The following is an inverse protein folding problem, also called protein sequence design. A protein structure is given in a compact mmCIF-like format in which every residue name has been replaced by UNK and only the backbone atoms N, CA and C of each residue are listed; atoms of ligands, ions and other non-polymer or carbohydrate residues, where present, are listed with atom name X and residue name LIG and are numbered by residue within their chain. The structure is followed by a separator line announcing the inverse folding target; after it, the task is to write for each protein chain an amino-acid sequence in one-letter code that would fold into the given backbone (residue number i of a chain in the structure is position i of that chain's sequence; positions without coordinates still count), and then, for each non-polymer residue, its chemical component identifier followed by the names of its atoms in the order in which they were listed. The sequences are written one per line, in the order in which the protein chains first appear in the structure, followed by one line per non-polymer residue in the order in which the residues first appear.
data_IF_456112400673
#
_entry.id   IF_456112400673
#
_cell.length_a   1.000
_cell.length_b   1.000
_cell.length_c   1.000
_cell.angle_alpha   90.00
_cell.angle_beta   90.00
_cell.angle_gamma   90.00
#
_symmetry.space_group_name_H-M   'P 1'
#
loop_
_entity.id
_entity.type
_entity.pdbx_description
1 polymer ?
#
# COMPACT_ATOMS: atom_id res chain seq x y z
N UNK A 1 12.01 -7.15 -14.87
CA UNK A 1 11.92 -7.65 -13.21
C UNK A 1 10.38 -7.86 -12.57
N UNK A 2 9.31 -6.72 -12.95
CA UNK A 2 8.53 -7.12 -12.50
C UNK A 2 7.59 -8.38 -12.95
N UNK A 3 7.60 -8.57 -14.23
CA UNK A 3 6.97 -9.66 -14.44
C UNK A 3 7.26 -10.58 -14.13
N UNK A 4 8.34 -11.52 -13.62
CA UNK A 4 8.68 -12.35 -12.82
C UNK A 4 8.42 -12.11 -11.43
N UNK A 5 7.85 -11.56 -10.38
CA UNK A 5 7.71 -11.11 -9.25
C UNK A 5 6.34 -11.92 -9.06
N UNK A 6 6.42 -12.77 -8.30
CA UNK A 6 5.37 -13.73 -7.85
C UNK A 6 4.29 -12.98 -7.75
N UNK A 7 3.16 -13.27 -8.66
CA UNK A 7 1.45 -12.97 -8.07
C UNK A 7 0.68 -12.75 -6.83
N UNK A 8 1.53 -14.07 -6.25
CA UNK A 8 0.56 -14.05 -5.03
C UNK A 8 1.67 -14.68 -3.89
N UNK A 9 2.07 -14.20 -2.20
CA UNK A 9 3.30 -14.80 -1.92
C UNK A 9 2.50 -15.06 -0.56
N UNK A 10 1.17 -15.24 -0.36
CA UNK A 10 0.58 -15.97 0.64
C UNK A 10 0.30 -14.84 2.25
N UNK A 11 0.53 -13.57 1.42
CA UNK A 11 0.54 -12.84 2.56
C UNK A 11 -0.86 -11.97 3.15
N UNK A 12 -1.06 -11.66 4.22
CA UNK A 12 -2.22 -11.89 4.92
C UNK A 12 -3.57 -10.71 4.12
N UNK A 13 -2.81 -9.90 3.24
CA UNK A 13 -3.25 -8.63 2.64
C UNK A 13 -3.81 -9.44 1.65
N UNK A 14 -3.34 -10.04 1.04
CA UNK A 14 -3.46 -11.15 -0.28
C UNK A 14 -5.08 -11.47 -0.03
N UNK A 15 -4.38 -12.80 0.77
CA UNK A 15 -5.84 -13.27 1.39
C UNK A 15 -7.07 -12.07 1.89
N UNK A 16 -6.58 -11.38 2.59
CA UNK A 16 -7.93 -9.99 3.12
C UNK A 16 -8.67 -9.63 1.68
N UNK A 17 -7.77 -9.66 0.75
CA UNK A 17 -8.79 -8.91 -0.83
C UNK A 17 -9.27 -9.96 -1.18
N UNK A 18 -8.81 -11.29 -1.68
CA UNK A 18 -9.44 -12.94 -1.73
C UNK A 18 -10.47 -12.96 -1.29
N UNK A 19 -10.46 -12.58 0.19
CA UNK A 19 -11.84 -13.50 0.54
C UNK A 19 -13.22 -11.89 0.94
N UNK A 20 -12.54 -11.06 0.01
CA UNK A 20 -13.65 -9.99 0.07
C UNK A 20 -14.91 -9.83 -1.25
N UNK A 21 -15.97 -9.63 -0.94
CA UNK A 21 -17.30 -9.72 -1.80
C UNK A 21 -16.75 -9.03 -3.22
N UNK A 22 -16.28 -7.87 -2.73
CA UNK A 22 -15.77 -7.53 -4.57
C UNK A 22 -13.96 -6.75 -4.49
N UNK A 23 -14.11 -6.51 -5.52
CA UNK A 23 -13.03 -5.91 -5.87
C UNK A 23 -12.70 -4.56 -5.26
N UNK A 24 -13.61 -3.46 -5.14
CA UNK A 24 -13.95 -2.01 -4.47
C UNK A 24 -13.59 -2.65 -2.74
N UNK A 25 -14.36 -3.56 -1.99
CA UNK A 25 -13.95 -3.57 -0.58
C UNK A 25 -12.57 -4.54 -0.60
N UNK A 26 -12.12 -5.23 -1.62
CA UNK A 26 -10.79 -6.16 -1.57
C UNK A 26 -10.03 -4.79 -1.18
N UNK A 27 -9.97 -3.94 -2.41
CA UNK A 27 -8.76 -2.43 -2.35
C UNK A 27 -9.34 -2.18 -1.24
N UNK A 28 -10.32 -1.60 -0.62
CA UNK A 28 -10.37 -0.38 0.67
C UNK A 28 -9.86 -1.38 1.77
N UNK A 29 -9.88 -2.44 1.71
CA UNK A 29 -9.38 -3.00 3.08
C UNK A 29 -7.55 -3.05 3.08
N UNK A 30 -7.52 -3.37 1.86
CA UNK A 30 -5.94 -3.29 1.59
C UNK A 30 -5.04 -2.06 2.25
N UNK A 31 -5.80 -1.34 1.25
CA UNK A 31 -5.33 0.15 1.98
C UNK A 31 -5.27 1.09 2.81
N UNK A 32 -6.61 0.31 3.91
CA UNK A 32 -6.64 0.22 5.42
C UNK A 32 -5.04 -0.64 6.29
N UNK A 33 -4.83 -1.57 5.57
CA UNK A 33 -3.77 -2.06 6.30
C UNK A 33 -2.82 -2.00 5.47
N UNK A 34 -2.45 -1.53 4.55
CA UNK A 34 -1.24 -0.75 3.66
C UNK A 34 -0.09 -1.10 4.59
N UNK A 35 0.21 -0.47 5.70
CA UNK A 35 1.32 -0.42 6.31
C UNK A 35 2.06 -1.81 6.59
N UNK A 36 1.23 -2.85 6.48
CA UNK A 36 1.79 -3.99 7.09
C UNK A 36 2.70 -4.54 6.20
N UNK A 37 2.55 -4.09 4.69
CA UNK A 37 3.74 -4.21 3.22
C UNK A 37 4.86 -3.15 3.59
N UNK A 38 4.42 -1.98 3.91
CA UNK A 38 5.33 -1.00 4.33
C UNK A 38 4.86 0.07 4.89
N UNK A 39 5.77 1.11 5.22
CA UNK A 39 5.73 2.18 6.39
C UNK A 39 5.66 3.50 4.82
N UNK A 40 6.31 3.12 3.41
CA UNK A 40 6.19 3.63 2.36
C UNK A 40 5.42 4.21 1.74
N UNK A 41 4.27 2.64 1.89
CA UNK A 41 2.75 2.81 1.22
C UNK A 41 2.03 3.73 2.06
N UNK A 42 1.47 4.81 1.12
CA UNK A 42 0.67 5.94 1.50
C UNK A 42 -0.51 5.71 0.52
N UNK A 43 -0.85 4.69 -0.51
CA UNK A 43 -1.93 4.67 -1.48
C UNK A 43 -3.11 5.24 -1.03
N UNK A 44 -3.97 5.72 -1.55
CA UNK A 44 -5.35 6.26 -1.36
C UNK A 44 -6.16 6.40 -2.65
N UNK A 45 -7.36 5.71 -2.55
CA UNK A 45 -8.73 5.32 -3.79
C UNK A 45 -9.39 7.00 -3.55
N UNK A 46 -9.21 7.59 -5.17
CA UNK A 46 -10.37 8.50 -5.29
C UNK A 46 -11.27 7.73 -6.07
N UNK A 47 -12.02 8.68 -6.04
CA UNK A 47 -13.61 8.62 -6.70
C UNK A 47 -14.31 9.97 -6.34
N UNK A 48 -14.60 10.29 -8.04
CA UNK A 48 -15.43 11.18 -8.06
C UNK A 48 -16.26 10.98 -9.39
N UNK A 49 -17.18 11.97 -9.47
CA UNK A 49 -18.06 11.25 -11.00
C UNK A 49 -17.77 11.53 -12.38
N UNK A 50 -16.25 12.02 -12.58
CA UNK A 50 -15.66 11.56 -13.34
C UNK A 50 -14.35 10.64 -13.76
N UNK A 51 -13.50 10.64 -12.50
CA UNK A 51 -12.37 10.39 -12.00
C UNK A 51 -12.62 8.89 -11.34
N UNK A 52 -11.80 7.93 -11.45
CA UNK A 52 -11.35 6.85 -10.58
C UNK A 52 -9.81 6.43 -10.39
N UNK A 53 -9.39 6.72 -9.41
CA UNK A 53 -7.36 6.50 -9.78
C UNK A 53 -7.35 6.19 -8.23
N UNK A 54 -6.04 4.98 -8.53
CA UNK A 54 -4.75 5.32 -6.89
C UNK A 54 -4.04 6.13 -6.64
N UNK A 55 -3.56 7.02 -6.00
CA UNK A 55 -2.58 7.92 -5.82
C UNK A 55 -1.45 7.82 -4.78
N UNK A 56 -0.95 8.24 -4.29
CA UNK A 56 0.44 8.29 -3.45
C UNK A 56 0.74 6.44 -3.53
N UNK A 57 0.78 6.19 -4.17
CA UNK A 57 1.05 4.64 -3.35
C UNK A 57 2.94 4.51 -3.41
N UNK A 58 3.81 5.32 -3.75
CA UNK A 58 4.67 5.27 -3.02
C UNK A 58 5.30 6.65 -2.49
N UNK A 59 6.05 6.69 -1.75
CA UNK A 59 6.80 8.05 -1.21
C UNK A 59 7.82 8.30 -2.27
N UNK A 60 8.12 10.02 -2.34
CA UNK A 60 8.69 10.72 -3.05
C UNK A 60 10.49 9.52 -3.37
N UNK A 61 10.74 9.69 -2.38
CA UNK A 61 11.86 8.90 -2.33
C UNK A 61 12.33 7.67 -3.04
N UNK A 62 11.65 7.06 -3.67
CA UNK A 62 11.14 5.29 -4.28
C UNK A 62 12.26 5.30 -5.53
N UNK A 63 13.14 4.17 -5.79
CA UNK A 63 13.74 4.42 -7.14
C UNK A 63 12.96 4.10 -8.12
N UNK A 64 13.35 5.03 -9.29
CA UNK A 64 12.93 5.04 -10.54
C UNK A 64 11.93 3.16 -10.98
N UNK A 65 13.51 1.91 -10.72
CA UNK A 65 12.92 0.96 -11.03
C UNK A 65 12.35 0.04 -10.44
N UNK A 66 12.23 0.66 -9.30
CA UNK A 66 11.51 -0.51 -7.78
C UNK A 66 10.01 0.17 -7.65
N UNK A 67 9.72 1.49 -8.24
CA UNK A 67 8.39 2.02 -8.54
C UNK A 67 7.86 1.08 -9.69
N UNK A 68 8.47 1.33 -10.93
CA UNK A 68 8.31 0.51 -12.38
C UNK A 68 7.61 -1.23 -11.89
N UNK A 69 8.44 -1.76 -10.94
CA UNK A 69 8.30 -2.73 -10.50
C UNK A 69 7.56 -3.39 -9.80
N UNK A 70 7.36 -2.54 -8.57
CA UNK A 70 5.93 -2.55 -8.19
C UNK A 70 4.52 -2.29 -8.83
N UNK A 71 4.77 -1.17 -8.98
CA UNK A 71 3.71 -0.99 -10.29
C UNK A 71 3.30 -2.07 -11.46
N UNK A 72 4.23 -2.90 -11.74
CA UNK A 72 3.78 -3.84 -12.66
C UNK A 72 3.04 -4.96 -11.60
N UNK A 73 3.78 -6.03 -11.19
CA UNK A 73 3.35 -6.33 -9.61
C UNK A 73 1.90 -6.04 -9.09
N UNK A 74 1.61 -4.98 -9.08
CA UNK A 74 0.00 -4.43 -8.46
C UNK A 74 -0.71 -4.83 -9.61
N UNK A 75 -0.78 -4.19 -10.78
CA UNK A 75 -1.37 -4.51 -12.16
C UNK A 75 -1.27 -5.56 -12.52
N UNK A 76 -0.78 -6.66 -12.33
CA UNK A 76 -0.62 -8.19 -12.61
C UNK A 76 -1.88 -8.60 -11.84
N UNK A 77 -1.53 -8.27 -10.09
CA UNK A 77 -2.21 -8.73 -9.32
C UNK A 77 -3.99 -8.28 -9.40
N UNK A 78 -4.20 -6.80 -9.39
CA UNK A 78 -5.38 -6.45 -10.11
C UNK A 78 -6.23 -7.32 -11.17
N UNK A 79 -5.58 -7.58 -12.11
CA UNK A 79 -5.70 -8.07 -13.21
C UNK A 79 -6.12 -9.74 -12.98
N UNK A 80 -5.53 -10.08 -11.93
CA UNK A 80 -5.56 -11.62 -11.44
C UNK A 80 -6.64 -11.58 -10.63
N UNK A 81 -7.04 -10.88 -9.89
CA UNK A 81 -8.19 -11.15 -8.29
C UNK A 81 -9.53 -10.28 -9.46
N UNK A 82 -9.57 -9.33 -10.63
CA UNK A 82 -10.36 -9.16 -11.30
C UNK A 82 -10.84 -10.06 -12.42
N UNK A 83 -9.92 -10.99 -12.82
CA UNK A 83 -10.21 -11.74 -13.91
C UNK A 83 -9.82 -11.29 -15.34
N UNK A 84 -8.86 -10.21 -15.17
CA UNK A 84 -9.00 -9.43 -16.35
C UNK A 84 -9.07 -8.54 -16.37
N UNK A 85 -10.66 -7.86 -15.72
CA UNK A 85 -11.18 -6.77 -15.73
C UNK A 85 -10.94 -5.65 -15.97
N UNK A 86 -10.01 -5.51 -14.65
CA UNK A 86 -8.74 -4.48 -14.43
C UNK A 86 -8.22 -4.20 -15.36
N UNK A 87 -8.70 -2.47 -16.19
CA UNK A 87 -7.30 -2.36 -17.28
C UNK A 87 -7.40 -1.12 -17.10
N UNK A 88 -5.76 -0.79 -16.39
CA UNK A 88 -5.43 0.68 -16.24
C UNK A 88 -5.84 1.59 -17.86
N UNK A 89 -6.04 2.68 -17.24
CA UNK A 89 -6.51 3.70 -18.27
C UNK A 89 -5.10 4.66 -18.36
N UNK A 90 -4.42 4.92 -17.52
CA UNK A 90 -3.49 5.69 -17.69
C UNK A 90 -2.78 5.75 -16.28
N UNK A 91 -1.66 5.40 -16.38
CA UNK A 91 -0.14 5.62 -15.55
C UNK A 91 0.59 7.23 -15.36
N UNK A 92 0.59 7.88 -14.05
CA UNK A 92 1.66 8.59 -13.74
C UNK A 92 3.07 8.43 -12.70
N UNK A 93 3.73 8.78 -13.47
CA UNK A 93 5.65 8.33 -12.34
C UNK A 93 5.75 10.16 -11.94
N UNK A 94 6.45 9.84 -11.16
CA UNK A 94 7.22 10.91 -10.55
C UNK A 94 8.32 11.46 -11.33
N UNK A 95 9.35 10.33 -11.76
CA UNK A 95 10.62 10.28 -12.20
C UNK A 95 10.12 10.88 -13.74
N UNK A 96 11.40 11.72 -14.49
CA UNK A 96 11.11 12.45 -15.84
C UNK A 96 11.47 11.37 -16.59
N UNK A 97 12.65 10.92 -16.43
CA UNK A 97 13.67 9.89 -17.18
C UNK A 97 12.83 8.32 -17.02
N UNK A 98 12.86 7.55 -18.74
CA UNK A 98 12.19 6.28 -18.46
C UNK A 98 12.31 5.58 -19.65
N UNK A 99 11.84 4.16 -20.21
CA UNK A 99 11.62 3.80 -21.08
C UNK A 99 10.77 4.78 -22.17
N UNK A 100 10.86 4.21 -23.21
CA UNK A 100 10.34 4.51 -24.52
C UNK A 100 8.92 4.38 -24.47
N UNK A 101 7.62 5.06 -24.68
CA UNK A 101 6.38 4.62 -24.65
C UNK A 101 6.12 4.32 -24.80
N UNK A 102 6.06 3.41 -26.76
CA UNK A 102 6.04 1.65 -26.62
C UNK A 102 6.15 0.60 -26.11
N UNK A 103 7.49 0.60 -25.05
CA UNK A 103 7.97 -0.63 -24.18
C UNK A 103 6.94 0.02 -22.84
N UNK A 104 6.47 1.05 -22.37
CA UNK A 104 5.95 1.37 -21.27
C UNK A 104 4.11 0.63 -21.44
N UNK A 105 3.93 0.97 -22.58
CA UNK A 105 2.23 0.67 -23.69
C UNK A 105 2.18 -0.92 -23.44
N UNK A 106 3.41 -1.61 -23.92
CA UNK A 106 3.85 -3.08 -23.97
C UNK A 106 3.33 -3.96 -22.53
N UNK A 107 4.25 -3.22 -21.49
CA UNK A 107 4.48 -3.67 -20.34
C UNK A 107 3.08 -3.37 -19.13
N UNK A 108 2.44 -2.35 -19.44
CA UNK A 108 1.47 -1.50 -18.72
C UNK A 108 0.06 -2.12 -19.08
N UNK A 109 -0.02 -1.65 -20.71
CA UNK A 109 -1.45 -2.02 -21.30
C UNK A 109 -2.01 -0.83 -21.50
N UNK A 110 -1.41 0.16 -21.26
CA UNK A 110 -1.73 1.79 -21.00
C UNK A 110 -0.78 2.41 -21.30
N UNK A 111 -1.05 4.40 -21.82
CA UNK A 111 -0.62 5.28 -21.67
C UNK A 111 0.21 5.80 -20.31
N UNK A 112 1.51 6.20 -20.76
CA UNK A 112 1.83 6.12 -19.13
C UNK A 112 2.81 7.70 -19.26
N UNK A 113 3.00 8.81 -17.98
CA UNK A 113 3.37 9.83 -18.26
C UNK A 113 4.30 10.18 -17.29
N UNK A 114 5.14 10.56 -17.25
CA UNK A 114 6.87 10.86 -16.51
C UNK A 114 6.79 12.26 -16.18
N UNK A 115 7.39 12.10 -15.00
CA UNK A 115 7.44 13.85 -14.37
C UNK A 115 6.21 14.46 -13.80
N UNK A 116 5.21 13.76 -13.35
CA UNK A 116 3.92 14.14 -12.74
C UNK A 116 4.01 14.73 -11.24
N UNK A 117 3.17 14.90 -10.50
CA UNK A 117 3.69 15.44 -9.38
C UNK A 117 3.44 14.43 -7.81
N UNK A 118 2.62 13.12 -8.66
CA UNK A 118 2.21 11.91 -8.10
C UNK A 118 2.21 10.77 -8.48
N UNK A 119 2.52 9.44 -7.82
CA UNK A 119 2.47 8.07 -9.05
C UNK A 119 1.23 7.83 -8.80
N UNK A 120 -0.06 7.69 -9.79
CA UNK A 120 -1.32 7.83 -9.95
C UNK A 120 -1.12 6.55 -11.11
N UNK A 121 -2.71 6.04 -10.97
CA UNK A 121 -2.80 4.40 -12.16
C UNK A 121 -4.49 4.93 -12.18
N UNK A 122 -5.11 5.14 -13.26
CA UNK A 122 -6.94 5.96 -13.37
C UNK A 122 -6.96 4.54 -13.58
N UNK A 123 -8.21 4.44 -13.65
CA UNK A 123 -9.05 3.10 -14.21
C UNK A 123 -10.70 3.42 -14.10
N UNK A 124 -11.15 2.54 -14.95
CA UNK A 124 -12.42 2.49 -14.82
C UNK A 124 -12.91 2.27 -13.33
N UNK A 125 -14.36 2.90 -12.49
CA UNK A 125 -15.01 2.73 -11.53
C UNK A 125 -15.85 1.39 -11.56
N UNK A 126 -16.02 1.17 -12.62
CA UNK A 126 -16.81 -0.14 -13.19
C UNK A 126 -16.71 -1.22 -12.05
N UNK A 127 -15.10 -1.78 -12.49
CA UNK A 127 -14.22 -2.79 -11.44
C UNK A 127 -14.27 -2.92 -10.53
N UNK A 128 -14.84 -1.60 -9.78
CA UNK A 128 -14.90 -1.70 -7.92
C UNK A 128 -16.21 -2.71 -7.84
N UNK A 129 -16.84 -2.86 -8.46
CA UNK A 129 -18.04 -3.64 -8.76
C UNK A 129 -18.28 -5.30 -8.85
N UNK A 130 -16.83 -5.23 -9.42
CA UNK A 130 -16.33 -6.64 -10.14
C UNK A 130 -16.27 -8.10 -8.51
N UNK A 131 -16.96 -9.12 -9.14
CA UNK A 131 -17.05 -9.83 -7.92
C UNK A 131 -15.77 -10.66 -7.72
N UNK A 132 -15.56 -10.88 -6.64
CA UNK A 132 -14.13 -12.17 -6.25
C UNK A 132 -14.94 -13.39 -6.15
N UNK A 133 -14.78 -14.39 -6.87
CA UNK A 133 -14.80 -15.57 -6.90
C UNK A 133 -14.18 -16.32 -5.62
N UNK A 134 -13.36 -16.32 -5.14
CA UNK A 134 -12.80 -16.41 -3.88
C UNK A 134 -13.55 -16.08 -2.51
N UNK A 135 -14.65 -15.22 -2.94
CA UNK A 135 -14.96 -14.50 -1.72
C UNK A 135 -15.78 -15.55 -0.57
N UNK A 136 -15.35 -15.28 0.53
CA UNK A 136 -15.49 -16.04 1.82
C UNK A 136 -15.89 -15.48 3.68
N UNK A 137 -17.14 -15.14 3.50
CA UNK A 137 -17.32 -14.39 4.44
C UNK A 137 -16.70 -14.63 5.67
N UNK A 138 -16.47 -15.96 5.96
CA UNK A 138 -15.58 -16.92 7.65
C UNK A 138 -14.45 -16.36 7.26
N UNK A 139 -13.94 -16.44 6.21
CA UNK A 139 -12.46 -16.14 5.71
C UNK A 139 -12.30 -14.71 5.84
N UNK A 140 -12.75 -14.16 5.37
CA UNK A 140 -12.65 -13.06 5.24
C UNK A 140 -12.41 -12.04 6.74
N UNK A 141 -13.54 -12.40 8.22
CA UNK A 141 -13.14 -11.86 9.33
C UNK A 141 -12.35 -12.41 10.08
N UNK A 142 -11.89 -14.16 9.52
CA UNK A 142 -10.45 -14.30 9.79
C UNK A 142 -9.19 -13.48 9.30
N UNK A 143 -9.54 -13.19 8.40
CA UNK A 143 -8.43 -12.51 8.19
C UNK A 143 -8.13 -10.72 8.27
N UNK A 144 -9.05 -10.60 8.65
CA UNK A 144 -9.58 -8.91 9.08
C UNK A 144 -8.70 -9.14 10.56
N UNK A 145 -9.32 -10.15 11.50
CA UNK A 145 -8.58 -10.36 12.68
C UNK A 145 -7.25 -10.15 12.66
N UNK A 146 -7.14 -11.16 11.82
CA UNK A 146 -5.34 -11.29 11.36
C UNK A 146 -4.53 -10.36 11.27
N UNK A 147 -4.94 -9.09 10.28
CA UNK A 147 -4.95 -8.43 10.27
C UNK A 147 -4.42 -7.05 10.60
N UNK A 148 -5.48 -7.18 11.79
CA UNK A 148 -5.61 -5.94 12.71
C UNK A 148 -4.32 -6.35 13.60
N UNK A 149 -4.41 -7.29 14.29
CA UNK A 149 -3.23 -7.96 15.64
C UNK A 149 -1.77 -7.87 15.03
N UNK A 150 -1.78 -7.88 13.39
CA UNK A 150 -0.49 -7.89 13.29
C UNK A 150 -0.26 -6.47 13.03
N UNK A 151 -1.00 -5.48 12.83
CA UNK A 151 -1.35 -4.23 12.77
C UNK A 151 -0.75 -3.63 14.46
N UNK A 152 -1.43 -4.12 15.07
CA UNK A 152 -1.32 -3.94 16.73
C UNK A 152 0.01 -4.33 16.65
N UNK A 153 0.80 -5.21 16.71
CA UNK A 153 2.11 -5.71 16.69
C UNK A 153 3.51 -4.90 16.27
N UNK A 154 3.01 -4.40 15.13
CA UNK A 154 3.90 -3.06 14.65
C UNK A 154 3.73 -1.89 14.92
N UNK A 155 2.99 -1.30 15.54
CA UNK A 155 2.16 -0.16 16.28
C UNK A 155 3.16 -0.32 17.94
N UNK A 156 3.38 -1.41 18.61
CA UNK A 156 4.10 -2.07 20.06
C UNK A 156 5.07 -2.09 19.26
N UNK A 157 6.28 -2.41 18.28
CA UNK A 157 7.25 -2.46 18.14
C UNK A 157 7.81 -0.58 17.68
N UNK A 158 7.30 -0.27 17.09
CA UNK A 158 7.23 1.78 16.80
C UNK A 158 7.51 2.06 18.10
N UNK A 159 6.53 2.10 19.29
CA UNK A 159 6.81 2.62 20.42
C UNK A 159 7.49 2.22 20.92
N UNK A 160 8.03 1.31 21.34
CA UNK A 160 9.35 0.20 22.10
C UNK A 160 10.79 1.18 21.65
N UNK A 161 10.37 1.65 20.09
CA UNK A 161 11.66 1.47 19.06
C UNK A 161 12.10 3.16 19.50
N UNK A 162 10.39 3.94 19.48
CA UNK A 162 10.75 5.51 20.34
C UNK A 162 10.70 5.75 21.42
N UNK A 163 10.86 4.89 22.19
CA UNK A 163 10.81 4.87 23.62
C UNK A 163 12.90 4.55 24.02
N UNK A 164 13.35 3.65 23.12
CA UNK A 164 14.17 3.52 23.48
C UNK A 164 15.10 4.94 22.56
N UNK A 165 14.95 5.18 21.40
CA UNK A 165 15.51 6.46 20.94
C UNK A 165 15.74 7.52 21.78
N UNK A 166 14.19 7.81 22.36
CA UNK A 166 14.24 9.04 23.14
C UNK A 166 15.14 8.79 24.81
N UNK A 167 14.74 7.76 25.14
CA UNK A 167 16.16 7.23 26.73
C UNK A 167 17.74 7.49 25.93
N UNK A 168 17.62 7.15 24.91
CA UNK A 168 19.14 7.14 24.35
C UNK A 168 19.49 9.11 24.05
N UNK A 169 18.95 9.62 23.40
CA UNK A 169 18.94 10.87 23.42
C UNK A 169 18.96 11.55 24.75
N UNK A 170 18.25 11.38 25.76
CA UNK A 170 17.87 11.92 26.91
C UNK A 170 19.14 11.41 27.43
N UNK A 171 19.66 10.06 27.79
CA UNK A 171 21.37 10.08 28.16
C UNK A 171 22.13 11.17 28.09
N UNK A 172 22.35 11.22 26.96
CA UNK A 172 23.17 12.06 26.05
C UNK A 172 22.72 13.18 26.90
N UNK A 173 21.93 14.15 27.36
CA UNK A 173 21.33 15.78 28.00
C UNK A 173 21.26 15.26 29.59
N UNK A 174 21.43 14.07 29.93
CA UNK A 174 21.85 14.04 31.48
C UNK A 174 20.53 14.00 32.66
N UNK A 175 19.48 14.16 31.99
CA UNK A 175 18.54 14.50 32.26
C UNK A 175 17.25 13.20 31.47
N UNK A 176 17.33 12.08 31.99
CA UNK A 176 16.20 10.53 31.92
C UNK A 176 15.42 10.23 32.95
N UNK A 177 14.12 10.62 33.00
CA UNK A 177 13.24 10.07 33.65
C UNK A 177 11.83 9.89 32.43
N UNK A 178 11.15 9.18 33.59
CA UNK A 178 9.94 8.31 33.02
C UNK A 178 8.64 9.60 32.35
N UNK A 179 8.79 10.52 33.13
CA UNK A 179 8.19 12.07 33.09
C UNK A 179 8.47 12.84 31.87
N UNK A 180 9.81 12.79 31.38
CA UNK A 180 10.32 13.58 30.21
C UNK A 180 10.74 12.48 28.82
N UNK A 181 10.75 11.73 29.32
CA UNK A 181 10.53 10.49 27.79
C UNK A 181 8.89 10.34 27.43
N UNK A 182 7.96 9.78 28.27
CA UNK A 182 6.33 10.25 28.19
C UNK A 182 6.22 11.77 27.46
N UNK A 183 6.48 12.56 28.31
CA UNK A 183 6.08 14.06 27.33
C UNK A 183 6.21 14.34 26.13
N UNK A 184 7.76 13.53 25.93
CA UNK A 184 8.45 13.91 24.75
C UNK A 184 7.68 13.17 23.38
N UNK A 185 7.16 12.25 23.86
CA UNK A 185 6.18 10.86 22.95
C UNK A 185 5.10 11.10 23.18
N UNK A 186 4.69 12.15 23.44
CA UNK A 186 3.03 12.42 23.73
C UNK A 186 2.29 11.32 24.12
N UNK A 187 2.76 10.66 24.97
CA UNK A 187 1.95 9.56 26.02
C UNK A 187 1.91 10.03 27.53
N UNK A 188 0.80 8.79 28.10
CA UNK A 188 0.54 8.88 29.54
C UNK A 188 2.06 8.27 30.17
N UNK A 189 2.38 8.78 31.00
CA UNK A 189 3.74 7.86 31.93
C UNK A 189 2.92 6.75 32.85
N UNK A 190 2.62 5.42 32.30
CA UNK A 190 2.02 4.49 33.42
C UNK A 190 3.10 3.51 33.85
N UNK A 191 3.15 3.59 35.00
CA UNK A 191 3.83 2.17 35.61
C UNK A 191 3.27 1.10 34.96
#
# INVERSE_FOLDING_TARGET
LGEHLPLYRGQVLEYLFLSSSTFGEGLKRVLAYQRLISDMLQAQLVITDEECYLTNMLNDGAYRHTTECIMVAVLRFFRFVSEGQFQPLMIYFTHAEGANPEEYERVYGCPVVLGAEAICVYFKPEVLNTRIWQAEPELLRFHEQLAHEKLQELARFDLVTEVRRAIGESLESGNTSLETVAKRLNVAPRR
#
